data_IF_601659699460
#
_entry.id   IF_601659699460
#
_cell.length_a   1.000
_cell.length_b   1.000
_cell.length_c   1.000
_cell.angle_alpha   90.00
_cell.angle_beta   90.00
_cell.angle_gamma   90.00
#
_symmetry.space_group_name_H-M   'P 1'
#
loop_
_entity.id
_entity.type
_entity.pdbx_description
1 polymer ?
#
# COMPACT_ATOMS: atom_id res chain seq x y z
N UNK A 1 -1.41 -0.75 -22.52
CA UNK A 1 -1.84 -0.39 -21.15
C UNK A 1 -2.31 -1.28 -20.11
N UNK A 2 -3.13 -2.37 -21.21
CA UNK A 2 -3.54 -3.46 -19.98
C UNK A 2 -2.30 -4.09 -19.14
N UNK A 3 -1.32 -4.16 -19.83
CA UNK A 3 -0.12 -5.17 -19.37
C UNK A 3 0.42 -4.26 -17.77
N UNK A 4 0.50 -2.58 -18.07
CA UNK A 4 1.10 -1.61 -17.13
C UNK A 4 0.09 -1.73 -15.99
N UNK A 5 -1.32 -1.61 -15.99
CA UNK A 5 -2.41 -1.98 -14.77
C UNK A 5 -1.93 -3.58 -14.32
N UNK A 6 -1.95 -4.29 -14.90
CA UNK A 6 -1.86 -5.38 -14.43
C UNK A 6 -0.45 -5.62 -13.62
N UNK A 7 0.41 -4.86 -14.36
CA UNK A 7 1.66 -4.87 -13.61
C UNK A 7 1.85 -4.60 -12.04
N UNK A 8 0.82 -3.17 -11.98
CA UNK A 8 0.51 -2.24 -10.75
C UNK A 8 -0.12 -2.95 -9.27
N UNK A 9 -1.46 -3.49 -10.26
CA UNK A 9 -2.03 -4.65 -9.54
C UNK A 9 -1.08 -5.66 -8.92
N UNK A 10 -0.47 -6.24 -9.62
CA UNK A 10 0.47 -7.68 -9.14
C UNK A 10 1.27 -7.45 -8.13
N UNK A 11 2.00 -5.77 -8.56
CA UNK A 11 2.63 -5.14 -6.99
C UNK A 11 1.68 -4.68 -6.02
N UNK A 12 0.57 -4.15 -5.97
CA UNK A 12 -0.34 -3.40 -4.76
C UNK A 12 -0.71 -5.31 -3.70
N UNK A 13 -0.97 -6.48 -4.74
CA UNK A 13 -0.95 -7.42 -4.18
C UNK A 13 -0.06 -8.01 -3.62
N UNK A 14 1.46 -7.71 -4.07
CA UNK A 14 2.55 -8.26 -3.30
C UNK A 14 2.77 -7.65 -2.12
N UNK A 15 2.68 -6.20 -2.16
CA UNK A 15 2.46 -4.91 -0.94
C UNK A 15 1.72 -5.57 -0.05
N UNK A 16 0.46 -6.02 0.20
CA UNK A 16 -0.55 -6.35 1.08
C UNK A 16 -0.46 -7.52 1.77
N UNK A 17 0.33 -8.59 0.56
CA UNK A 17 0.59 -10.05 1.47
C UNK A 17 2.12 -9.86 1.35
N UNK A 18 2.98 -8.83 1.74
CA UNK A 18 4.14 -9.22 2.20
C UNK A 18 3.91 -9.01 3.96
N UNK A 19 3.44 -8.61 4.77
CA UNK A 19 3.01 -8.88 5.91
C UNK A 19 3.28 -10.46 6.30
N UNK A 20 2.19 -11.06 5.96
CA UNK A 20 1.86 -12.23 6.25
C UNK A 20 3.12 -13.02 5.43
N UNK A 21 4.33 -12.49 4.40
CA UNK A 21 4.85 -13.32 3.76
C UNK A 21 6.37 -13.45 4.86
N UNK A 22 6.37 -11.99 5.66
CA UNK A 22 7.17 -11.90 6.69
C UNK A 22 6.64 -13.56 7.65
N UNK A 23 6.16 -13.91 8.30
CA UNK A 23 5.85 -14.80 8.88
C UNK A 23 5.37 -16.30 8.06
N UNK A 24 4.88 -16.12 6.75
CA UNK A 24 4.40 -17.04 5.91
C UNK A 24 5.50 -18.52 5.19
N UNK A 25 6.51 -18.24 5.86
CA UNK A 25 8.10 -19.15 4.94
C UNK A 25 8.14 -18.82 3.65
N UNK A 26 8.89 -19.54 3.15
CA UNK A 26 9.11 -19.33 1.70
C UNK A 26 8.58 -20.20 0.08
N UNK A 27 7.60 -20.47 1.20
CA UNK A 27 6.45 -21.35 0.36
C UNK A 27 5.53 -19.82 -0.02
N UNK A 28 4.81 -18.86 0.93
CA UNK A 28 4.05 -18.10 0.64
C UNK A 28 4.40 -17.08 -0.12
N UNK A 29 5.70 -16.66 0.21
CA UNK A 29 6.37 -15.99 -0.85
C UNK A 29 6.87 -16.49 -2.57
N UNK A 30 6.95 -17.64 -2.47
CA UNK A 30 7.23 -18.33 -3.67
C UNK A 30 5.91 -18.35 -4.35
N UNK A 31 4.83 -18.97 -3.70
CA UNK A 31 3.44 -18.59 -4.19
C UNK A 31 2.80 -16.82 -4.77
N UNK A 32 3.29 -15.67 -3.81
CA UNK A 32 3.06 -14.10 -3.90
C UNK A 32 4.27 -14.11 -5.57
N UNK A 33 5.19 -14.59 -5.22
CA UNK A 33 6.19 -13.64 -6.21
C UNK A 33 5.13 -14.50 -7.98
N UNK A 34 4.91 -15.64 -7.91
CA UNK A 34 4.22 -16.60 -9.14
C UNK A 34 2.93 -15.97 -9.53
N UNK A 35 2.00 -16.06 -8.66
CA UNK A 35 0.82 -15.25 -8.92
C UNK A 35 0.11 -14.04 -8.74
N UNK A 36 1.57 -13.19 -8.23
CA UNK A 36 1.29 -11.85 -8.35
C UNK A 36 1.63 -10.93 -9.45
N UNK A 37 3.12 -11.80 -9.55
CA UNK A 37 4.11 -10.78 -10.05
C UNK A 37 4.52 -11.72 -11.74
N UNK A 38 3.93 -12.97 -11.89
CA UNK A 38 4.52 -14.17 -13.23
C UNK A 38 6.19 -14.21 -12.52
N UNK A 39 6.47 -14.08 -11.58
CA UNK A 39 8.41 -14.44 -11.23
C UNK A 39 8.15 -15.29 -11.00
N UNK A 40 9.66 -16.03 -11.47
CA UNK A 40 10.02 -17.57 -10.66
C UNK A 40 10.55 -16.74 -9.01
N UNK A 41 9.99 -17.84 -8.10
CA UNK A 41 10.31 -17.67 -6.84
C UNK A 41 12.31 -17.68 -6.73
N UNK A 42 12.35 -17.21 -5.46
CA UNK A 42 14.24 -16.97 -5.34
C UNK A 42 14.63 -17.79 -4.86
N UNK A 43 15.97 -18.58 -5.29
CA UNK A 43 16.74 -18.97 -4.61
C UNK A 43 17.30 -18.41 -3.69
N UNK A 44 16.88 -18.60 -2.19
CA UNK A 44 17.14 -18.12 -0.70
C UNK A 44 18.49 -18.44 -0.77
N UNK A 45 19.81 -17.28 -0.36
CA UNK A 45 21.17 -17.54 0.42
C UNK A 45 21.28 -16.98 1.31
N UNK A 46 20.06 -16.35 2.13
CA UNK A 46 20.62 -15.51 3.09
C UNK A 46 20.83 -16.23 4.28
N UNK A 47 21.74 -15.65 5.48
CA UNK A 47 21.74 -16.10 6.81
C UNK A 47 20.59 -16.06 7.66
N UNK A 48 20.79 -16.27 8.30
CA UNK A 48 19.59 -15.85 9.86
C UNK A 48 19.53 -14.28 10.19
N UNK A 49 20.57 -13.66 10.01
CA UNK A 49 20.47 -12.03 9.86
C UNK A 49 19.51 -11.34 9.17
N UNK A 50 19.88 -11.57 7.33
CA UNK A 50 19.52 -11.91 6.51
C UNK A 50 17.82 -11.36 6.38
N UNK A 51 17.39 -12.77 6.62
CA UNK A 51 15.71 -13.08 6.90
C UNK A 51 15.65 -12.81 8.36
N UNK A 52 15.86 -12.53 9.38
CA UNK A 52 15.23 -11.53 10.39
C UNK A 52 15.02 -9.74 9.92
N UNK A 53 15.62 -9.58 8.93
CA UNK A 53 15.90 -8.44 8.84
C UNK A 53 14.78 -7.96 7.70
N UNK A 54 14.65 -9.27 6.73
CA UNK A 54 13.29 -8.83 5.66
C UNK A 54 11.87 -9.61 6.55
N UNK A 55 12.24 -9.95 7.36
CA UNK A 55 10.74 -9.92 7.96
C UNK A 55 10.57 -8.81 8.99
N UNK A 56 11.71 -8.42 9.51
CA UNK A 56 11.24 -6.67 10.11
C UNK A 56 11.06 -6.04 9.04
N UNK A 57 11.51 -6.06 7.88
CA UNK A 57 11.08 -4.89 7.31
C UNK A 57 10.15 -4.91 6.13
N UNK A 58 9.30 -6.02 5.95
CA UNK A 58 8.48 -6.62 5.36
C UNK A 58 7.09 -6.53 6.17
N UNK A 59 7.29 -6.46 7.59
CA UNK A 59 6.38 -6.34 8.09
C UNK A 59 6.03 -4.46 8.22
N UNK A 60 6.94 -4.00 8.63
CA UNK A 60 6.52 -2.40 8.91
C UNK A 60 6.08 -1.50 7.61
N UNK A 61 6.83 -1.93 6.38
CA UNK A 61 6.73 -1.61 5.12
C UNK A 61 5.29 -2.15 4.92
N UNK A 62 4.84 -2.83 4.96
CA UNK A 62 3.32 -4.02 4.84
C UNK A 62 2.26 -3.24 5.91
N UNK A 63 2.46 -3.00 6.78
CA UNK A 63 1.94 -2.25 7.81
C UNK A 63 1.55 -1.03 7.25
N UNK A 64 2.19 -0.18 6.22
CA UNK A 64 2.33 1.34 6.21
C UNK A 64 1.25 0.72 4.24
N UNK A 65 1.44 -0.22 3.82
CA UNK A 65 0.52 -0.10 2.37
C UNK A 65 -0.81 -0.70 3.03
N UNK A 66 -1.00 -1.42 4.01
CA UNK A 66 -2.29 -1.55 5.22
C UNK A 66 -3.21 -0.09 5.33
N UNK A 67 -1.92 0.60 5.91
CA UNK A 67 -2.30 1.63 6.30
C UNK A 67 -3.19 2.56 5.29
N UNK A 68 -2.29 2.54 3.94
CA UNK A 68 -2.74 3.27 2.83
C UNK A 68 -4.38 2.78 2.05
N UNK A 69 -4.01 1.57 2.30
CA UNK A 69 -5.56 0.37 2.21
C UNK A 69 -6.70 1.02 2.94
N UNK A 70 -6.79 1.67 4.11
CA UNK A 70 -7.16 1.71 5.41
C UNK A 70 -7.82 2.88 4.73
N UNK A 71 -6.73 3.43 4.52
CA UNK A 71 -7.06 5.38 4.00
C UNK A 71 -7.80 5.42 2.84
N UNK A 72 -7.99 4.54 1.93
CA UNK A 72 -8.52 4.22 0.64
C UNK A 72 -9.80 3.93 1.10
N UNK A 73 -10.07 2.85 1.91
CA UNK A 73 -11.43 2.20 2.28
C UNK A 73 -11.97 3.28 2.84
N UNK A 74 -11.51 4.23 3.93
CA UNK A 74 -12.19 5.33 4.96
C UNK A 74 -12.69 6.23 3.69
N UNK A 75 -11.92 6.49 2.73
CA UNK A 75 -11.92 7.97 1.91
C UNK A 75 -13.06 7.63 0.77
N UNK A 76 -12.63 5.94 -0.03
CA UNK A 76 -14.67 5.32 -0.51
C UNK A 76 -15.95 5.18 0.41
N UNK A 77 -15.75 4.86 1.40
CA UNK A 77 -16.82 4.85 1.73
C UNK A 77 -17.52 6.48 2.36
N UNK A 78 -16.28 7.58 2.75
CA UNK A 78 -17.03 8.64 3.03
C UNK A 78 -17.79 9.47 1.78
N UNK A 79 -17.15 8.97 0.99
CA UNK A 79 -17.19 9.40 -0.86
C UNK A 79 -18.68 9.04 -1.10
N UNK A 80 -18.78 7.61 -1.43
CA UNK A 80 -19.73 7.27 -2.05
C UNK A 80 -21.33 7.18 -0.81
N UNK A 81 -20.94 7.09 0.26
CA UNK A 81 -21.94 7.32 1.76
C UNK A 81 -22.27 8.86 2.31
N UNK A 82 -21.43 9.80 1.29
CA UNK A 82 -21.74 10.86 1.75
C UNK A 82 -22.94 11.24 2.14
N UNK A 83 -23.89 11.21 1.54
CA UNK A 83 -25.27 11.76 2.38
C UNK A 83 -25.77 11.23 3.37
N UNK A 84 -24.97 9.98 3.91
CA UNK A 84 -25.56 9.81 5.22
C UNK A 84 -23.98 10.01 6.58
N UNK A 85 -22.77 10.60 6.12
CA UNK A 85 -21.85 10.72 6.81
C UNK A 85 -21.99 12.10 6.74
N UNK A 86 -22.35 13.26 5.97
CA UNK A 86 -22.36 14.45 5.48
C UNK A 86 -23.43 15.14 6.74
N UNK A 87 -22.98 15.77 7.71
CA UNK A 87 -23.52 16.20 8.74
C UNK A 87 -24.74 17.83 8.38
N UNK A 88 -25.48 16.93 6.77
CA UNK A 88 -26.58 18.47 6.30
C UNK A 88 -25.98 19.55 6.34
N UNK A 89 -24.44 20.10 6.17
CA UNK A 89 -23.81 21.46 6.35
C UNK A 89 -23.60 21.35 4.84
N UNK A 90 -24.38 21.28 3.54
CA UNK A 90 -23.72 21.33 2.31
C UNK A 90 -23.66 22.89 1.98
N UNK A 91 -23.59 23.52 2.85
CA UNK A 91 -23.79 25.15 2.40
C UNK A 91 -22.19 25.67 2.07
N UNK A 92 -21.60 25.25 3.31
CA UNK A 92 -19.81 24.90 3.25
C UNK A 92 -19.20 23.84 2.83
N UNK A 93 -19.56 22.91 2.05
CA UNK A 93 -19.52 21.92 1.30
C UNK A 93 -18.73 22.10 0.40
N UNK A 94 -17.54 21.31 -0.54
CA UNK A 94 -17.22 21.36 -1.76
C UNK A 94 -18.27 20.39 -2.74
N UNK A 95 -18.73 21.97 -3.79
CA UNK A 95 -19.36 21.19 -4.48
C UNK A 95 -21.30 21.95 -3.92
N UNK A 96 -21.60 22.19 -3.11
CA UNK A 96 -22.99 22.83 -2.22
C UNK A 96 -23.25 23.90 -3.18
N UNK A 97 -24.45 24.10 -3.12
CA UNK A 97 -25.27 24.04 -2.10
C UNK A 97 -26.03 22.90 -1.68
N UNK A 98 -26.00 22.18 -3.03
CA UNK A 98 -26.72 21.31 -3.02
C UNK A 98 -26.30 19.84 -2.60
N UNK A 99 -27.03 18.85 -2.37
CA UNK A 99 -26.73 17.76 -1.72
C UNK A 99 -25.71 16.78 -3.06
N UNK A 100 -26.60 16.64 -4.20
CA UNK A 100 -25.93 16.21 -5.31
C UNK A 100 -24.28 16.77 -6.12
N UNK A 101 -24.51 17.64 -6.17
CA UNK A 101 -22.94 18.58 -6.15
C UNK A 101 -21.96 18.23 -5.34
N UNK A 102 -22.35 18.24 -3.95
CA UNK A 102 -21.44 17.71 -2.71
C UNK A 102 -21.36 16.62 -2.79
N UNK A 103 -22.08 15.24 -3.08
CA UNK A 103 -22.14 13.71 -3.15
C UNK A 103 -20.81 13.60 -4.60
N UNK A 104 -21.35 14.56 -6.12
CA UNK A 104 -20.42 14.09 -6.93
C UNK A 104 -19.45 14.83 -7.03
N UNK A 105 -18.65 15.76 -6.01
CA UNK A 105 -17.23 15.91 -5.74
C UNK A 105 -16.79 14.96 -4.95
N UNK A 106 -17.13 14.35 -3.48
CA UNK A 106 -16.73 13.39 -2.62
C UNK A 106 -16.86 12.40 -3.10
N UNK A 107 -17.57 11.81 -3.61
CA UNK A 107 -17.47 10.31 -4.78
C UNK A 107 -16.49 10.10 -5.58
N UNK A 108 -16.40 11.38 -6.63
CA UNK A 108 -15.48 11.71 -7.53
C UNK A 108 -13.83 11.96 -6.88
N UNK A 109 -13.77 12.69 -6.21
CA UNK A 109 -12.41 12.41 -5.39
C UNK A 109 -12.18 11.49 -4.67
N UNK A 110 -12.76 10.52 -4.07
CA UNK A 110 -12.37 9.07 -3.94
C UNK A 110 -12.21 8.07 -4.63
N UNK A 111 -13.02 8.04 -5.93
CA UNK A 111 -12.97 7.03 -7.07
C UNK A 111 -11.97 7.35 -8.01
N UNK A 112 -12.13 9.13 -8.83
CA UNK A 112 -10.61 9.19 -9.85
C UNK A 112 -9.72 9.63 -9.13
N UNK A 113 -9.54 9.60 -7.78
CA UNK A 113 -8.43 10.26 -7.22
C UNK A 113 -7.63 9.29 -6.33
N UNK A 114 -8.26 9.16 -4.87
CA UNK A 114 -7.58 8.18 -3.80
C UNK A 114 -7.71 7.02 -4.08
N UNK A 115 -8.25 6.50 -5.12
CA UNK A 115 -7.90 4.66 -5.44
C UNK A 115 -7.57 4.45 -6.58
N UNK A 116 -7.02 5.03 -7.27
CA UNK A 116 -5.90 5.17 -8.42
C UNK A 116 -4.43 5.49 -7.56
N UNK A 117 -4.53 6.80 -7.08
CA UNK A 117 -2.81 7.06 -6.49
C UNK A 117 -2.78 6.02 -5.20
N UNK A 118 -3.86 5.84 -4.61
CA UNK A 118 -3.37 5.19 -3.38
C UNK A 118 -2.83 3.51 -3.76
N UNK A 119 -4.03 3.37 -4.74
CA UNK A 119 -3.12 1.92 -5.41
C UNK A 119 -1.81 1.86 -6.18
N UNK A 120 -1.70 2.83 -6.77
CA UNK A 120 -0.25 2.89 -7.02
C UNK A 120 0.68 3.20 -6.22
N UNK A 121 0.45 3.94 -4.86
CA UNK A 121 0.97 4.03 -3.48
C UNK A 121 2.12 2.38 -3.15
N UNK A 122 0.48 1.32 -3.31
CA UNK A 122 1.09 0.58 -2.73
C UNK A 122 1.50 -0.58 -3.27
N UNK A 123 1.45 -0.43 -4.95
CA UNK A 123 2.20 -0.88 -5.74
C UNK A 123 3.79 -0.66 -5.60
N UNK A 124 3.80 0.96 -5.47
CA UNK A 124 5.13 1.00 -5.13
C UNK A 124 6.10 0.53 -4.07
N UNK A 125 5.23 0.12 -2.81
CA UNK A 125 5.34 -0.28 -2.01
C UNK A 125 5.36 -1.75 -2.15
N UNK A 126 4.69 -2.39 -2.85
CA UNK A 126 5.30 -3.89 -3.42
C UNK A 126 6.63 -3.74 -4.12
N UNK A 127 6.71 -2.98 -5.14
CA UNK A 127 8.11 -2.61 -5.71
C UNK A 127 9.32 -2.90 -4.94
N UNK A 128 9.48 -1.96 -3.45
CA UNK A 128 10.48 -2.15 -2.20
C UNK A 128 10.61 -3.22 -1.60
N UNK A 129 9.14 -3.72 -1.54
CA UNK A 129 9.34 -5.26 -0.99
C UNK A 129 9.74 -6.11 -1.55
N UNK A 130 9.78 -6.40 -3.41
CA UNK A 130 10.36 -7.31 -4.13
C UNK A 130 11.79 -6.60 -3.85
N UNK A 131 11.95 -5.20 -4.23
CA UNK A 131 13.40 -4.92 -4.38
C UNK A 131 14.71 -5.25 -3.01
N UNK A 132 13.88 -5.38 -1.72
CA UNK A 132 14.65 -5.25 -0.28
C UNK A 132 14.80 -6.91 -0.32
N UNK A 133 13.70 -7.71 -1.04
CA UNK A 133 13.30 -9.36 -0.72
C UNK A 133 14.79 -9.95 -1.66
N UNK A 134 14.77 -9.00 -2.78
CA UNK A 134 16.32 -9.35 -3.50
C UNK A 134 17.28 -9.45 -3.01
N UNK A 135 17.79 -8.25 -1.82
CA UNK A 135 18.78 -7.83 -1.65
C UNK A 135 19.30 -8.66 -0.26
N UNK A 136 18.47 -8.92 0.42
CA UNK A 136 18.24 -9.79 1.71
C UNK A 136 18.43 -11.44 1.60
N UNK A 137 17.17 -11.66 0.81
CA UNK A 137 17.12 -12.58 0.72
C UNK A 137 18.35 -13.52 -0.06
N UNK A 138 18.49 -13.39 -1.25
CA UNK A 138 19.37 -13.38 -2.49
C UNK A 138 20.94 -12.92 -2.72
N UNK A 139 20.70 -11.93 -1.78
CA UNK A 139 21.97 -11.05 -1.70
C UNK A 139 22.30 -10.76 -3.22
N UNK A 140 21.15 -10.09 -3.93
CA UNK A 140 21.31 -9.95 -5.20
C UNK A 140 20.41 -8.21 -5.34
N UNK A 141 21.38 -7.27 -6.42
CA UNK A 141 20.67 -6.01 -6.46
C UNK A 141 20.58 -4.70 -5.90
N UNK A 142 20.43 -3.69 -5.99
CA UNK A 142 20.78 -2.38 -5.59
C UNK A 142 21.00 -2.90 -4.12
N UNK A 143 21.61 -1.83 -3.22
CA UNK A 143 21.51 -1.52 -1.82
C UNK A 143 20.33 -0.11 -1.40
N UNK A 144 20.11 0.84 -2.11
CA UNK A 144 18.80 1.63 -1.84
C UNK A 144 17.66 1.41 -1.11
N UNK A 145 17.37 0.54 -1.83
CA UNK A 145 15.88 -0.44 -0.70
C UNK A 145 15.80 -0.21 0.55
N UNK A 146 16.62 -0.86 0.79
CA UNK A 146 17.10 -0.32 2.36
C UNK A 146 16.72 1.13 3.18
N UNK A 147 17.03 2.25 3.15
CA UNK A 147 17.69 3.51 3.46
C UNK A 147 16.00 3.68 2.82
N UNK A 148 15.52 3.58 1.72
CA UNK A 148 13.64 4.16 1.47
C UNK A 148 12.92 3.24 2.50
N UNK A 149 12.93 1.95 2.15
CA UNK A 149 12.11 1.45 3.24
C UNK A 149 12.27 1.68 4.57
N UNK A 150 12.99 2.11 5.44
CA UNK A 150 13.53 2.90 6.46
C UNK A 150 12.61 4.47 6.49
N UNK A 151 12.64 5.17 5.13
CA UNK A 151 12.37 6.70 5.17
C UNK A 151 11.10 6.19 4.54
N UNK A 152 10.49 5.24 4.22
CA UNK A 152 8.87 5.06 4.31
C UNK A 152 8.48 4.90 5.63
N UNK A 153 8.74 3.93 6.57
CA UNK A 153 8.00 3.54 7.52
C UNK A 153 8.29 4.22 8.40
N UNK A 154 9.19 5.41 8.38
CA UNK A 154 9.21 6.82 9.48
C UNK A 154 8.38 7.61 8.90
N UNK A 155 7.86 7.88 7.30
CA UNK A 155 7.08 8.86 6.87
C UNK A 155 5.65 7.92 7.14
N UNK A 156 5.39 7.13 6.95
CA UNK A 156 4.35 6.26 7.09
C UNK A 156 3.96 6.47 8.84
N UNK A 157 4.56 6.27 9.76
CA UNK A 157 4.66 6.16 11.14
C UNK A 157 4.21 7.88 11.63
N UNK A 158 4.81 8.89 11.15
CA UNK A 158 4.71 10.20 11.64
C UNK A 158 3.31 10.60 11.18
N UNK A 159 3.02 10.32 9.68
CA UNK A 159 1.52 10.86 9.20
C UNK A 159 0.42 9.59 9.85
N UNK A 160 1.06 8.18 10.91
CA UNK A 160 -0.25 7.81 11.53
C UNK A 160 -0.36 8.40 12.22
N UNK A 161 0.39 8.44 12.89
CA UNK A 161 0.24 9.38 14.51
C UNK A 161 -0.46 10.95 14.25
N UNK A 162 0.08 11.78 13.59
CA UNK A 162 -0.46 12.67 12.83
C UNK A 162 -2.22 12.90 12.13
N UNK A 163 -2.20 11.71 11.86
CA UNK A 163 -3.83 11.43 11.38
C UNK A 163 -4.49 10.91 12.89
N UNK A 164 -4.12 10.69 13.83
CA UNK A 164 -4.81 10.05 14.85
C UNK A 164 -4.98 11.34 16.21
N UNK A 165 -4.19 12.38 15.81
CA UNK A 165 -4.09 13.85 16.51
C UNK A 165 -4.72 14.51 15.82
N UNK A 166 -5.48 14.38 14.50
CA UNK A 166 -6.56 15.45 13.63
C UNK A 166 -7.69 15.57 14.55
N UNK A 167 -8.01 16.26 15.44
CA UNK A 167 -8.69 16.97 16.65
C UNK A 167 -9.39 18.27 16.16
#
# INVERSE_FOLDING_TARGET
MTESLRGALGFAGYGLVAVLSGFGGAGLRAWAARRLLGREPFAERAGVGGRALHLVLSVVVGLVAWFVLFLICIALVRGIAYPSVGGGDYENSWGGPTLAGAWAVHALLAIAVVLPIGTLLIAALGVLQFAFARRLLVRAGAWWPLPVAVLVTMAGALFFVAWTHQA
#
